data_IF_316844574718
#
_entry.id   IF_316844574718
#
_cell.length_a   1.000
_cell.length_b   1.000
_cell.length_c   1.000
_cell.angle_alpha   90.00
_cell.angle_beta   90.00
_cell.angle_gamma   90.00
#
_symmetry.space_group_name_H-M   'P 1'
#
loop_
_entity.id
_entity.type
_entity.pdbx_description
1 polymer ?
#
# COMPACT_ATOMS: atom_id res chain seq x y z
N UNK A 1 -17.78 -7.52 27.16
CA UNK A 1 -16.72 -7.87 26.18
C UNK A 1 -17.47 -8.37 24.81
N UNK A 2 -18.97 -8.74 24.55
CA UNK A 2 -19.58 -9.11 23.57
C UNK A 2 -20.29 -8.10 22.67
N UNK A 3 -19.96 -7.03 23.37
CA UNK A 3 -20.70 -5.31 22.43
C UNK A 3 -19.93 -4.41 21.87
N UNK A 4 -18.82 -4.66 21.49
CA UNK A 4 -18.46 -3.84 21.06
C UNK A 4 -17.75 -4.51 19.31
N UNK A 5 -18.20 -5.72 19.79
CA UNK A 5 -17.31 -6.55 17.77
C UNK A 5 -18.82 -6.37 16.94
N UNK A 6 -20.24 -5.12 17.49
CA UNK A 6 -20.83 -5.88 16.23
C UNK A 6 -21.29 -4.50 15.81
N UNK A 7 -19.80 -3.33 15.45
CA UNK A 7 -20.12 -2.25 14.40
C UNK A 7 -19.68 -2.61 13.45
N UNK A 8 -18.24 -3.69 12.90
CA UNK A 8 -17.83 -3.54 11.62
C UNK A 8 -18.58 -4.94 10.77
N UNK A 9 -19.36 -5.44 11.07
CA UNK A 9 -20.11 -6.46 10.49
C UNK A 9 -21.73 -6.63 10.57
N UNK A 10 -22.91 -5.92 10.60
CA UNK A 10 -24.35 -5.98 10.47
C UNK A 10 -25.04 -5.12 11.06
N UNK A 11 -25.40 -4.24 9.61
CA UNK A 11 -26.48 -3.52 9.72
C UNK A 11 -27.24 -4.24 8.85
N UNK A 12 -28.41 -4.73 9.68
CA UNK A 12 -29.90 -5.22 9.11
C UNK A 12 -30.35 -4.32 8.21
N UNK A 13 -30.35 -4.85 6.89
CA UNK A 13 -31.71 -4.98 5.43
C UNK A 13 -32.80 -4.61 5.81
N UNK A 14 -33.12 -3.08 5.78
CA UNK A 14 -34.64 -2.92 5.63
C UNK A 14 -34.71 -2.30 4.29
N UNK A 15 -35.43 -3.25 3.75
CA UNK A 15 -35.94 -3.33 1.86
C UNK A 15 -37.00 -1.99 1.73
N UNK A 16 -35.94 -0.64 2.00
CA UNK A 16 -36.93 0.27 1.00
C UNK A 16 -36.35 0.26 -0.47
N UNK A 17 -37.55 -0.20 -1.68
CA UNK A 17 -36.85 0.13 -2.75
C UNK A 17 -37.28 1.72 -3.00
N UNK A 18 -36.15 2.64 -3.09
CA UNK A 18 -35.99 3.88 -3.50
C UNK A 18 -34.78 3.39 -4.73
N UNK A 19 -35.29 3.63 -6.30
CA UNK A 19 -34.84 3.44 -7.16
C UNK A 19 -34.10 4.71 -7.34
N UNK A 20 -32.80 5.15 -6.20
CA UNK A 20 -31.96 6.30 -6.80
C UNK A 20 -31.21 6.07 -7.96
N UNK A 21 -31.15 6.92 -8.60
CA UNK A 21 -30.71 7.18 -9.72
C UNK A 21 -29.27 7.62 -9.03
N UNK A 22 -27.87 7.21 -8.81
CA UNK A 22 -27.04 7.45 -8.65
C UNK A 22 -26.42 8.01 -9.68
N UNK A 23 -26.67 9.48 -9.68
CA UNK A 23 -25.46 10.27 -10.00
C UNK A 23 -23.71 10.03 -9.97
N UNK A 24 -23.34 9.33 -10.63
CA UNK A 24 -21.82 9.03 -10.46
C UNK A 24 -21.51 10.73 -10.99
N UNK A 25 -21.61 11.37 -9.41
CA UNK A 25 -20.87 12.64 -9.70
C UNK A 25 -19.93 11.93 -8.44
N UNK A 26 -18.15 12.44 -8.61
CA UNK A 26 -16.92 12.23 -7.60
C UNK A 26 -17.43 13.33 -6.96
N UNK A 27 -17.56 13.34 -6.03
CA UNK A 27 -17.33 14.27 -4.73
C UNK A 27 -16.47 15.38 -4.97
N UNK A 28 -16.90 16.67 -5.06
CA UNK A 28 -15.72 17.44 -5.22
C UNK A 28 -16.08 18.19 -4.38
N UNK A 29 -13.95 17.96 -3.26
CA UNK A 29 -14.12 18.41 -2.18
C UNK A 29 -14.12 19.89 -2.20
N UNK A 30 -13.95 20.41 -1.35
CA UNK A 30 -14.01 22.03 -1.06
C UNK A 30 -12.36 22.17 -0.97
N UNK A 31 -11.72 23.16 -2.79
CA UNK A 31 -10.09 22.81 -3.00
C UNK A 31 -9.48 22.97 -1.71
N UNK A 32 -8.63 21.75 -1.52
CA UNK A 32 -7.56 22.00 -0.63
C UNK A 32 -6.64 22.59 -0.93
N UNK A 33 -5.50 23.49 -0.59
CA UNK A 33 -4.98 24.46 -0.82
C UNK A 33 -3.66 23.32 -0.89
N UNK A 34 -3.51 22.74 -1.67
CA UNK A 34 -1.83 21.62 -1.62
C UNK A 34 -0.53 22.60 -2.09
N UNK A 35 -0.54 24.13 -2.05
CA UNK A 35 0.02 24.53 -2.26
C UNK A 35 0.66 25.83 -0.34
N UNK A 36 0.23 25.35 0.35
CA UNK A 36 0.71 26.09 1.43
C UNK A 36 1.61 25.48 2.57
N UNK A 37 2.42 26.36 3.05
CA UNK A 37 3.58 26.01 3.53
C UNK A 37 4.93 24.80 2.93
N UNK A 38 4.80 24.71 1.75
CA UNK A 38 5.45 23.37 1.42
C UNK A 38 7.01 23.10 1.55
N UNK A 39 7.68 24.70 1.79
CA UNK A 39 9.38 24.67 2.39
C UNK A 39 9.21 24.00 3.87
N UNK A 40 8.27 24.40 4.75
CA UNK A 40 8.47 24.29 6.36
C UNK A 40 8.09 22.43 6.55
N UNK A 41 7.01 22.08 5.44
CA UNK A 41 6.48 20.41 6.04
C UNK A 41 8.12 19.77 6.35
N UNK A 42 7.79 18.87 7.59
CA UNK A 42 9.18 18.34 8.34
C UNK A 42 9.90 19.12 8.53
N UNK A 43 10.33 19.95 8.92
CA UNK A 43 11.32 20.52 8.66
C UNK A 43 11.11 21.01 10.43
N UNK A 44 10.62 20.84 11.09
CA UNK A 44 10.64 20.93 12.51
C UNK A 44 10.64 19.60 13.13
N UNK A 45 11.04 18.39 12.54
CA UNK A 45 11.23 17.26 13.45
C UNK A 45 12.57 16.88 13.72
N UNK A 46 12.65 15.98 15.27
CA UNK A 46 13.56 15.73 15.87
C UNK A 46 14.81 14.87 15.67
N UNK A 47 15.70 15.26 14.89
CA UNK A 47 16.72 14.18 14.06
C UNK A 47 17.78 14.31 14.97
N UNK A 48 18.11 14.67 16.15
CA UNK A 48 19.09 14.46 16.95
C UNK A 48 19.76 12.92 17.23
N UNK A 49 18.92 11.89 16.57
CA UNK A 49 19.03 10.55 16.89
C UNK A 49 19.60 10.39 15.71
N UNK A 50 19.44 10.80 14.34
CA UNK A 50 19.39 10.88 13.28
C UNK A 50 20.99 10.11 13.12
N UNK A 51 20.82 8.70 11.92
CA UNK A 51 22.19 8.24 12.11
C UNK A 51 22.83 8.59 10.38
N UNK A 52 23.93 8.71 10.09
CA UNK A 52 24.51 8.56 8.91
C UNK A 52 24.80 6.94 8.86
N UNK A 53 24.17 6.34 8.08
CA UNK A 53 24.71 5.21 7.81
C UNK A 53 24.96 4.35 6.26
N UNK A 54 25.27 5.43 5.34
CA UNK A 54 25.45 5.54 4.27
C UNK A 54 26.27 3.97 3.80
N UNK A 55 26.47 3.81 2.92
CA UNK A 55 27.33 2.48 2.29
C UNK A 55 28.21 3.18 0.98
N UNK A 56 29.43 2.77 0.97
CA UNK A 56 30.07 2.93 -0.30
C UNK A 56 30.28 2.20 -1.11
N UNK A 57 30.31 2.50 -2.57
CA UNK A 57 30.81 1.34 -3.46
C UNK A 57 29.34 1.21 -4.68
N UNK A 58 27.83 1.75 -3.99
CA UNK A 58 26.67 1.28 -5.12
C UNK A 58 26.72 2.90 -5.62
N UNK A 59 26.18 3.11 -6.69
CA UNK A 59 25.49 4.39 -7.39
C UNK A 59 24.65 4.67 -6.46
N UNK A 60 24.11 4.19 -5.22
CA UNK A 60 23.15 4.94 -4.42
C UNK A 60 24.41 4.46 -3.14
N UNK A 61 24.20 5.29 -2.25
CA UNK A 61 24.36 5.24 -0.93
C UNK A 61 23.63 4.51 0.17
N UNK A 62 22.40 4.32 -0.06
CA UNK A 62 21.32 4.03 0.71
C UNK A 62 19.86 3.57 -0.04
N UNK A 63 19.28 2.33 0.39
CA UNK A 63 18.11 2.93 0.03
C UNK A 63 16.35 2.40 1.06
N UNK A 64 15.76 3.01 1.04
CA UNK A 64 14.41 2.62 1.95
C UNK A 64 13.30 2.52 1.11
N UNK A 65 12.35 1.86 2.28
CA UNK A 65 11.27 1.04 1.54
C UNK A 65 9.92 2.09 2.20
N UNK A 66 9.12 2.41 1.60
CA UNK A 66 7.85 3.10 2.50
C UNK A 66 6.47 2.33 1.63
N UNK A 67 5.68 2.01 2.47
CA UNK A 67 3.97 1.65 2.17
C UNK A 67 3.33 0.94 2.49
N UNK A 68 2.38 0.33 1.89
CA UNK A 68 1.57 -0.84 2.62
C UNK A 68 2.38 -2.24 2.78
N UNK A 69 1.27 -3.37 2.31
CA UNK A 69 1.10 -4.51 2.41
C UNK A 69 1.78 -5.45 1.07
N UNK A 70 1.87 -4.03 0.02
CA UNK A 70 3.00 -4.90 -1.25
C UNK A 70 3.79 -4.40 -1.29
N UNK A 71 4.31 -4.14 -0.33
CA UNK A 71 5.97 -3.88 0.69
C UNK A 71 6.62 -4.23 1.82
N UNK A 72 5.73 -4.34 2.63
CA UNK A 72 5.46 -5.27 3.65
C UNK A 72 6.64 -6.20 3.95
N UNK A 73 7.93 -6.52 4.98
CA UNK A 73 8.18 -7.31 5.17
C UNK A 73 8.37 -7.19 6.82
N UNK A 74 7.13 -8.24 7.65
CA UNK A 74 7.17 -8.11 9.04
C UNK A 74 6.82 -6.68 9.80
N UNK A 75 6.33 -5.48 8.73
CA UNK A 75 5.95 -4.45 9.51
C UNK A 75 4.80 -4.36 9.84
N UNK A 76 3.86 -4.89 9.71
CA UNK A 76 2.86 -5.58 10.31
C UNK A 76 2.89 -5.93 11.73
N UNK A 77 3.65 -7.36 11.69
CA UNK A 77 4.10 -8.05 12.42
C UNK A 77 4.84 -7.36 14.19
N UNK A 78 5.55 -6.26 14.01
CA UNK A 78 6.31 -5.26 14.43
C UNK A 78 5.61 -4.31 15.05
N UNK A 79 4.67 -3.38 14.17
CA UNK A 79 3.75 -2.44 14.61
C UNK A 79 2.74 -3.29 15.25
N UNK A 80 2.09 -4.20 15.59
CA UNK A 80 1.05 -4.58 16.41
C UNK A 80 1.85 -5.55 17.81
N UNK A 81 2.85 -5.82 17.66
CA UNK A 81 3.68 -5.85 19.06
C UNK A 81 3.98 -4.93 19.73
N UNK A 82 4.39 -3.60 19.07
CA UNK A 82 4.82 -2.08 19.80
C UNK A 82 3.66 -1.67 19.97
N UNK A 83 2.43 -2.02 19.79
CA UNK A 83 1.33 -1.18 20.21
C UNK A 83 0.41 -1.67 21.12
N UNK A 84 0.24 -3.30 21.01
CA UNK A 84 -0.01 -4.07 21.88
C UNK A 84 0.24 -5.00 22.79
N UNK A 85 1.50 -5.21 22.92
CA UNK A 85 2.17 -6.25 22.97
C UNK A 85 2.05 -7.84 23.07
N UNK A 86 1.43 -7.63 21.68
CA UNK A 86 1.15 -9.15 21.54
C UNK A 86 1.83 -9.65 20.09
N UNK A 87 2.16 -10.59 20.11
CA UNK A 87 2.86 -11.59 19.05
C UNK A 87 1.83 -11.76 17.97
N UNK A 88 1.78 -11.54 16.98
CA UNK A 88 1.39 -11.81 15.48
C UNK A 88 2.69 -12.38 14.56
N UNK A 89 1.85 -13.37 14.17
CA UNK A 89 3.34 -13.91 13.00
C UNK A 89 2.89 -14.40 11.75
N UNK A 90 3.29 -14.16 10.41
CA UNK A 90 2.51 -14.33 9.23
C UNK A 90 3.28 -15.63 8.68
N UNK A 91 2.53 -16.39 8.34
CA UNK A 91 2.71 -17.99 8.48
C UNK A 91 2.11 -18.85 7.60
N UNK A 92 2.09 -19.71 6.81
CA UNK A 92 1.68 -20.68 5.93
C UNK A 92 1.92 -20.44 4.54
N UNK A 93 1.41 -20.02 3.69
CA UNK A 93 2.15 -19.84 2.59
C UNK A 93 2.54 -18.43 1.97
N UNK A 94 2.24 -17.73 3.62
CA UNK A 94 3.03 -16.12 3.53
C UNK A 94 4.87 -16.38 3.66
N UNK A 95 5.54 -15.80 2.60
CA UNK A 95 6.96 -15.66 3.29
C UNK A 95 7.59 -14.49 3.25
N UNK A 96 8.80 -14.55 4.53
CA UNK A 96 9.32 -13.81 4.73
C UNK A 96 8.65 -12.40 5.32
N UNK A 97 7.72 -12.67 6.21
CA UNK A 97 6.47 -11.43 7.12
C UNK A 97 6.22 -10.62 6.04
N UNK A 98 6.02 -11.01 4.49
CA UNK A 98 5.58 -10.65 3.08
C UNK A 98 3.94 -11.05 3.20
N UNK A 99 3.44 -10.27 2.51
CA UNK A 99 1.72 -10.57 2.11
C UNK A 99 1.38 -11.39 0.21
N UNK A 100 2.50 -12.12 0.36
CA UNK A 100 2.72 -12.63 -0.80
C UNK A 100 3.32 -13.76 -0.56
N UNK A 101 3.66 -15.12 -1.28
CA UNK A 101 4.46 -16.28 -1.19
C UNK A 101 5.99 -16.16 -1.82
N UNK A 102 6.36 -15.15 -1.45
CA UNK A 102 8.13 -14.79 -1.72
C UNK A 102 8.73 -13.19 -1.78
N UNK A 103 9.46 -12.25 -1.42
CA UNK A 103 9.86 -11.31 -1.71
C UNK A 103 9.21 -10.37 -2.46
N UNK A 104 8.50 -9.21 -1.74
CA UNK A 104 8.68 -8.21 -2.69
C UNK A 104 8.75 -7.48 -3.36
N UNK A 105 8.47 -5.97 -4.43
CA UNK A 105 9.07 -5.65 -5.35
C UNK A 105 10.04 -4.68 -4.95
N UNK A 106 9.59 -4.09 -4.27
CA UNK A 106 10.76 -3.13 -3.13
C UNK A 106 12.06 -4.19 -3.06
N UNK A 107 11.37 -5.03 -2.24
CA UNK A 107 12.89 -5.84 -1.39
C UNK A 107 13.74 -6.37 -2.80
N UNK A 108 13.41 -7.00 -3.69
CA UNK A 108 13.76 -7.12 -4.83
C UNK A 108 14.55 -6.10 -5.97
N UNK A 109 13.89 -4.90 -5.74
CA UNK A 109 14.35 -3.89 -5.96
C UNK A 109 16.05 -3.61 -5.28
N UNK A 110 15.95 -3.43 -3.95
CA UNK A 110 16.91 -3.58 -2.99
C UNK A 110 18.06 -4.56 -3.70
N UNK A 111 17.76 -5.55 -4.26
CA UNK A 111 18.78 -6.74 -4.16
C UNK A 111 19.33 -6.17 -5.68
N UNK A 112 18.95 -5.89 -6.68
CA UNK A 112 19.50 -5.72 -7.96
C UNK A 112 19.95 -4.22 -7.92
N UNK A 113 19.72 -3.33 -7.09
CA UNK A 113 20.69 -2.13 -6.52
C UNK A 113 21.95 -2.46 -5.33
N UNK A 114 22.39 -3.83 -5.12
CA UNK A 114 23.44 -3.76 -4.31
C UNK A 114 23.37 -4.28 -3.16
N UNK A 115 22.05 -3.30 -2.43
CA UNK A 115 21.71 -4.10 -0.87
C UNK A 115 21.04 -5.00 -0.73
N UNK A 116 21.33 -6.24 -1.43
CA UNK A 116 21.24 -7.65 -0.87
C UNK A 116 19.44 -7.73 -0.65
N UNK A 117 19.21 -8.90 -0.16
CA UNK A 117 17.47 -8.64 0.55
C UNK A 117 17.36 -8.68 1.96
N UNK A 118 18.88 -7.94 2.06
CA UNK A 118 18.57 -7.95 4.18
C UNK A 118 17.88 -6.14 4.55
N UNK A 119 17.80 -5.76 3.21
CA UNK A 119 16.76 -4.66 3.14
C UNK A 119 15.29 -4.78 3.42
N UNK A 120 14.65 -6.19 4.09
CA UNK A 120 13.91 -6.62 4.79
C UNK A 120 14.16 -6.39 5.63
N UNK A 121 13.18 -6.23 7.31
CA UNK A 121 13.83 -5.82 8.24
C UNK A 121 13.47 -7.28 9.30
N UNK A 122 14.33 -7.30 10.23
CA UNK A 122 14.52 -7.99 10.87
C UNK A 122 13.07 -8.18 12.13
N UNK A 123 12.88 -9.48 12.45
CA UNK A 123 12.12 -9.90 13.86
C UNK A 123 11.81 -8.59 14.97
N UNK A 124 12.73 -8.20 14.82
CA UNK A 124 13.31 -7.57 16.73
C UNK A 124 13.73 -5.67 16.16
N UNK A 125 12.91 -5.40 14.91
CA UNK A 125 13.66 -3.76 13.85
C UNK A 125 11.99 -3.20 14.48
N UNK A 126 11.25 -2.75 15.50
CA UNK A 126 10.71 -1.95 15.97
C UNK A 126 10.75 -0.49 15.37
N UNK A 127 9.97 0.43 14.89
CA UNK A 127 10.15 1.57 14.24
C UNK A 127 9.76 2.79 15.59
N UNK A 128 10.54 2.08 16.79
CA UNK A 128 11.17 3.40 17.72
C UNK A 128 12.16 2.95 18.12
N UNK A 129 12.86 1.93 17.30
CA UNK A 129 14.17 1.40 17.51
C UNK A 129 15.01 2.40 16.63
N UNK A 130 15.59 3.52 17.37
CA UNK A 130 16.81 4.51 16.87
C UNK A 130 18.07 4.02 17.16
N UNK A 131 18.40 3.23 17.78
CA UNK A 131 19.82 2.42 17.75
C UNK A 131 20.28 2.02 16.36
N UNK A 132 19.62 0.61 15.94
CA UNK A 132 19.62 0.13 14.91
C UNK A 132 18.03 0.27 14.24
N UNK A 133 18.36 1.13 13.59
CA UNK A 133 16.70 1.65 12.76
C UNK A 133 16.48 0.94 11.54
N UNK A 134 15.56 0.80 10.88
CA UNK A 134 15.03 -0.48 9.74
C UNK A 134 14.87 0.55 8.56
N UNK A 135 14.90 0.22 7.70
CA UNK A 135 15.11 0.22 6.05
C UNK A 135 13.95 0.13 5.25
N UNK A 136 12.77 -0.68 6.01
CA UNK A 136 11.53 -0.69 4.87
C UNK A 136 10.66 -0.56 6.15
N UNK A 137 10.20 0.91 6.20
CA UNK A 137 9.18 1.38 6.93
C UNK A 137 7.72 0.78 6.69
N UNK A 138 7.83 -0.24 5.59
CA UNK A 138 6.15 -0.29 5.00
C UNK A 138 5.85 -1.18 5.92
N UNK A 139 4.11 -1.25 5.68
CA UNK A 139 2.96 -1.73 7.14
C UNK A 139 2.13 -2.55 6.18
N UNK A 140 1.33 -3.17 6.30
CA UNK A 140 0.17 -4.28 6.15
C UNK A 140 -0.83 -3.52 6.66
N UNK A 141 -1.78 -3.00 5.46
CA UNK A 141 -3.10 -1.99 5.88
C UNK A 141 -2.84 -0.31 6.02
N UNK A 142 -1.45 -0.25 6.03
CA UNK A 142 -1.24 1.38 5.88
C UNK A 142 -1.90 2.21 4.55
N UNK A 143 -2.12 3.33 5.13
CA UNK A 143 -2.85 4.38 4.04
C UNK A 143 -2.38 5.79 4.56
N UNK A 144 -2.46 6.70 3.09
CA UNK A 144 -2.41 7.69 3.27
C UNK A 144 -3.45 8.79 3.98
N UNK A 145 -4.64 8.34 4.07
CA UNK A 145 -5.39 9.00 4.99
C UNK A 145 -5.69 8.21 6.57
N UNK A 146 -6.36 8.44 7.49
CA UNK A 146 -6.28 8.09 8.56
C UNK A 146 -7.68 7.38 8.30
N UNK A 147 -7.61 5.94 8.50
CA UNK A 147 -8.38 5.26 9.01
C UNK A 147 -9.58 5.05 10.37
N UNK A 148 -10.28 4.86 10.35
CA UNK A 148 -11.51 4.74 11.34
C UNK A 148 -11.40 3.26 11.95
N UNK A 149 -11.91 2.63 12.87
CA UNK A 149 -12.20 1.55 13.70
C UNK A 149 -10.98 1.04 13.74
N UNK A 150 -10.76 -0.50 13.99
CA UNK A 150 -10.03 -0.85 15.26
C UNK A 150 -8.68 -1.22 14.44
N UNK A 151 -8.62 -1.14 13.00
CA UNK A 151 -7.21 -1.23 12.31
C UNK A 151 -6.60 -0.02 12.33
N UNK A 152 -7.45 1.15 12.02
CA UNK A 152 -6.88 2.77 12.52
C UNK A 152 -6.29 2.66 13.44
N UNK A 153 -6.41 1.92 15.08
CA UNK A 153 -5.79 2.30 16.18
C UNK A 153 -4.24 1.63 16.18
N UNK A 154 -3.89 0.49 14.67
CA UNK A 154 -2.73 0.14 14.56
C UNK A 154 -1.93 0.73 13.40
N UNK A 155 -2.52 0.79 12.44
CA UNK A 155 -1.86 1.62 11.30
C UNK A 155 -1.99 3.21 10.79
N UNK A 156 -3.16 4.32 12.02
CA UNK A 156 -2.25 5.38 11.74
C UNK A 156 -1.22 5.98 12.20
N UNK A 157 -0.79 5.05 13.23
CA UNK A 157 0.69 5.62 13.83
C UNK A 157 1.82 5.45 12.96
N UNK A 158 1.57 4.21 11.59
CA UNK A 158 2.36 4.30 10.74
C UNK A 158 2.09 4.22 9.16
N UNK A 159 0.98 5.46 9.10
CA UNK A 159 0.41 5.90 7.78
C UNK A 159 1.86 6.23 6.73
N UNK A 160 1.74 6.50 5.73
CA UNK A 160 2.88 6.75 4.56
C UNK A 160 3.51 8.13 5.32
N UNK A 161 2.67 9.19 5.75
CA UNK A 161 3.07 10.30 6.37
C UNK A 161 4.19 10.03 7.81
N UNK A 162 3.15 9.35 8.75
CA UNK A 162 4.46 8.86 9.85
C UNK A 162 6.05 7.92 8.99
N UNK A 163 5.47 7.28 8.69
CA UNK A 163 6.87 6.16 8.00
C UNK A 163 7.88 7.69 6.93
N UNK A 164 7.52 8.12 6.88
CA UNK A 164 8.45 9.21 6.33
C UNK A 164 9.08 10.21 7.64
N UNK A 165 8.03 10.52 8.19
CA UNK A 165 8.46 11.02 9.42
C UNK A 165 9.30 9.99 10.50
N UNK A 166 9.50 8.77 10.74
CA UNK A 166 10.19 7.91 10.98
C UNK A 166 11.53 7.84 10.50
N UNK A 167 11.24 7.91 9.40
CA UNK A 167 12.71 7.75 8.08
C UNK A 167 13.36 8.82 8.62
N UNK A 168 13.01 10.30 8.24
CA UNK A 168 13.90 11.50 8.36
C UNK A 168 14.08 11.64 10.10
N UNK A 169 13.77 10.73 11.46
CA UNK A 169 13.99 10.91 12.50
C UNK A 169 15.32 9.59 12.91
N UNK A 170 15.47 8.83 12.22
CA UNK A 170 16.20 7.96 12.08
C UNK A 170 17.92 7.93 11.13
N UNK A 171 17.36 8.91 10.49
CA UNK A 171 18.15 8.61 9.29
C UNK A 171 18.55 10.12 8.81
N UNK A 172 19.88 10.44 8.46
CA UNK A 172 20.04 11.66 7.79
C UNK A 172 20.34 11.44 6.36
N UNK A 173 19.63 12.49 5.30
CA UNK A 173 18.94 11.97 4.38
C UNK A 173 19.74 12.50 3.53
N UNK A 174 20.31 12.15 2.57
CA UNK A 174 21.36 12.66 1.52
C UNK A 174 20.82 12.51 -0.02
N UNK A 175 21.74 13.25 -0.84
CA UNK A 175 20.84 13.65 -2.35
C UNK A 175 21.57 12.36 -3.07
N UNK A 176 22.27 11.26 -2.58
CA UNK A 176 22.62 10.30 -2.90
C UNK A 176 22.19 9.50 -3.07
N UNK A 177 21.15 8.57 -2.12
CA UNK A 177 20.04 7.90 -1.52
C UNK A 177 18.65 7.64 -2.27
N UNK A 178 18.10 6.39 -2.04
CA UNK A 178 16.98 6.04 -3.03
C UNK A 178 16.05 5.48 -2.31
N UNK A 179 14.81 6.79 -2.20
CA UNK A 179 12.95 6.02 -1.23
C UNK A 179 12.85 5.43 -2.54
N UNK A 180 12.03 4.00 -2.16
CA UNK A 180 10.76 3.55 -2.87
C UNK A 180 10.00 3.57 -2.04
N UNK A 181 8.62 4.25 -2.47
CA UNK A 181 7.67 4.40 -1.98
C UNK A 181 6.36 4.09 -2.68
N UNK A 182 5.42 2.96 -2.15
CA UNK A 182 4.17 2.40 -2.55
C UNK A 182 3.12 2.78 -1.46
N UNK A 183 2.06 3.22 -2.37
CA UNK A 183 0.27 3.39 -1.35
C UNK A 183 -0.41 4.12 -1.87
N UNK A 184 -1.33 3.35 -1.79
CA UNK A 184 -2.86 4.26 -1.66
C UNK A 184 -4.09 2.78 -2.07
N UNK A 185 -3.46 2.12 -2.46
CA UNK A 185 -4.54 0.09 -2.53
C UNK A 185 -5.52 0.32 -1.75
N UNK A 186 -5.25 0.80 0.04
CA UNK A 186 -6.10 0.50 1.26
C UNK A 186 -7.07 2.07 1.05
N UNK A 187 -6.59 3.08 0.42
CA UNK A 187 -7.08 4.19 0.75
C UNK A 187 -8.43 4.15 0.00
N UNK A 188 -7.97 3.53 -1.38
CA UNK A 188 -9.00 3.05 -2.70
C UNK A 188 -9.92 2.34 -2.19
N UNK A 189 -9.80 1.22 -1.29
CA UNK A 189 -10.49 0.10 -1.17
C UNK A 189 -11.72 0.49 0.29
N UNK A 190 -11.20 1.67 1.06
CA UNK A 190 -11.69 2.41 2.08
C UNK A 190 -12.85 3.59 1.73
N UNK A 191 -12.25 3.84 0.28
CA UNK A 191 -13.15 4.68 -0.36
C UNK A 191 -14.30 3.85 -1.03
N UNK A 192 -14.14 3.08 -1.83
CA UNK A 192 -14.90 2.31 -2.48
C UNK A 192 -16.14 1.48 -1.30
N UNK A 193 -15.77 1.50 -0.26
CA UNK A 193 -16.88 0.64 1.21
C UNK A 193 -18.37 1.67 0.74
N UNK A 194 -18.99 0.17 0.74
CA UNK A 194 -21.00 1.07 0.43
C UNK A 194 -21.85 1.66 1.38
N UNK A 195 -20.87 1.94 2.89
CA UNK A 195 -21.46 2.53 3.71
C UNK A 195 -20.82 3.62 4.13
N UNK A 196 -19.88 4.30 3.05
CA UNK A 196 -19.70 5.65 2.71
C UNK A 196 -20.62 6.45 2.10
N UNK A 197 -20.54 7.86 2.85
CA UNK A 197 -21.51 8.82 2.33
C UNK A 197 -20.38 9.47 1.24
N UNK A 198 -20.73 9.92 0.11
CA UNK A 198 -20.15 11.23 -0.51
C UNK A 198 -19.14 11.80 -0.12
N UNK A 199 -19.88 12.60 0.88
CA UNK A 199 -19.08 13.63 1.98
C UNK A 199 -17.67 12.88 2.63
N UNK A 200 -17.77 11.50 3.17
CA UNK A 200 -16.93 10.67 3.87
C UNK A 200 -15.89 10.38 2.62
N UNK A 201 -16.00 10.07 1.80
CA UNK A 201 -15.35 9.54 0.63
C UNK A 201 -14.32 10.55 -0.04
N UNK A 202 -15.11 12.04 0.09
CA UNK A 202 -14.03 13.06 -0.14
C UNK A 202 -13.12 13.65 1.03
N UNK A 203 -13.80 13.25 1.79
CA UNK A 203 -12.80 13.77 3.10
C UNK A 203 -11.41 12.99 3.09
N UNK A 204 -12.29 11.17 2.53
CA UNK A 204 -11.01 10.55 2.86
C UNK A 204 -10.05 10.65 1.67
N UNK A 205 -10.05 10.73 0.28
CA UNK A 205 -9.44 11.62 -0.98
C UNK A 205 -8.55 12.78 -0.23
N UNK A 206 -9.15 13.58 0.11
CA UNK A 206 -8.64 15.32 0.48
C UNK A 206 -7.34 15.02 1.06
N UNK A 207 -7.59 13.71 2.61
CA UNK A 207 -6.53 13.78 3.62
C UNK A 207 -5.27 12.69 2.97
N UNK A 208 -5.92 11.70 2.25
CA UNK A 208 -5.11 10.80 1.34
C UNK A 208 -3.45 12.09 0.68
N UNK A 209 -4.41 12.90 -0.68
CA UNK A 209 -3.39 13.55 -1.12
C UNK A 209 -2.86 14.84 -0.29
N UNK A 210 -3.47 15.19 0.68
CA UNK A 210 -2.44 16.38 1.63
C UNK A 210 -1.29 15.54 2.01
N UNK A 211 -1.36 13.90 2.71
CA UNK A 211 -0.61 13.17 3.34
C UNK A 211 0.28 12.68 2.78
N UNK A 212 -0.11 12.34 1.42
CA UNK A 212 1.13 12.40 0.21
C UNK A 212 1.71 13.10 -0.47
N UNK A 213 1.18 14.44 0.04
CA UNK A 213 2.10 15.66 -0.62
C UNK A 213 3.54 16.07 0.52
N UNK A 214 2.68 15.84 2.27
CA UNK A 214 3.52 16.22 3.42
C UNK A 214 4.58 14.90 2.90
N UNK A 215 4.08 13.61 2.68
CA UNK A 215 5.20 12.66 2.92
C UNK A 215 6.22 12.81 1.86
N UNK A 216 5.86 13.46 0.51
CA UNK A 216 7.18 13.74 -0.50
C UNK A 216 7.53 15.09 -0.29
N UNK A 217 7.35 16.46 0.36
CA UNK A 217 7.97 16.70 1.28
C UNK A 217 8.67 16.93 2.23
N UNK A 218 8.30 16.16 3.23
CA UNK A 218 9.09 15.85 4.63
C UNK A 218 10.51 15.15 3.95
N UNK A 219 10.31 14.11 3.04
CA UNK A 219 11.80 13.62 2.28
C UNK A 219 12.01 14.63 1.37
N UNK A 220 12.59 15.35 0.64
CA UNK A 220 12.83 16.46 0.10
C UNK A 220 13.30 17.54 0.90
N UNK A 221 12.47 18.03 1.78
CA UNK A 221 12.71 19.15 2.52
C UNK A 221 14.10 18.87 3.74
N UNK A 222 14.22 17.53 3.86
CA UNK A 222 15.03 16.90 4.57
C UNK A 222 16.20 15.68 3.80
N UNK A 223 16.42 16.35 2.57
CA UNK A 223 17.54 15.91 1.68
C UNK A 223 17.73 14.73 1.05
N UNK A 224 16.16 14.00 0.66
CA UNK A 224 16.20 13.13 -0.46
C UNK A 224 16.08 14.10 -1.55
N UNK A 225 16.53 13.27 -2.98
CA UNK A 225 16.65 13.43 -4.19
C UNK A 225 16.20 12.58 -4.79
N UNK A 226 16.36 11.16 -4.70
CA UNK A 226 15.53 10.48 -5.67
C UNK A 226 14.60 9.51 -4.77
N UNK A 227 13.35 9.67 -5.38
CA UNK A 227 12.21 8.99 -4.77
C UNK A 227 11.23 7.99 -5.93
N UNK A 228 11.69 7.20 -5.69
CA UNK A 228 10.48 5.83 -6.84
C UNK A 228 9.28 5.69 -6.59
N UNK A 229 8.24 6.41 -6.91
CA UNK A 229 6.92 6.41 -6.44
C UNK A 229 6.26 4.97 -7.45
N UNK A 230 5.43 3.77 -6.87
CA UNK A 230 4.84 3.26 -7.37
C UNK A 230 2.93 3.41 -6.99
N UNK A 231 2.18 4.11 -7.59
CA UNK A 231 0.74 4.70 -7.42
C UNK A 231 -0.24 3.09 -6.95
N UNK A 232 -1.42 3.39 -6.57
CA UNK A 232 -2.05 2.16 -6.26
C UNK A 232 -2.40 1.39 -7.87
N UNK A 233 -2.82 -0.14 -7.66
CA UNK A 233 -2.58 -0.12 -9.11
C UNK A 233 -4.43 -0.17 -9.12
N UNK A 234 -5.16 -0.38 -10.21
CA UNK A 234 -6.45 -0.46 -10.84
C UNK A 234 -7.25 -1.52 -10.24
N UNK A 235 -7.70 -1.31 -8.58
CA UNK A 235 -8.29 -2.05 -8.02
C UNK A 235 -9.53 -2.90 -8.59
N UNK A 236 -10.07 -2.51 -10.17
CA UNK A 236 -11.39 -3.26 -10.74
C UNK A 236 -10.98 -4.63 -11.22
N UNK A 237 -9.53 -4.86 -11.20
CA UNK A 237 -9.00 -5.90 -11.58
C UNK A 237 -9.00 -7.51 -10.89
N UNK A 238 -8.68 -6.90 -9.25
CA UNK A 238 -7.87 -7.33 -8.00
C UNK A 238 -9.59 -8.41 -7.86
N UNK A 239 -9.20 -9.86 -7.51
CA UNK A 239 -10.12 -10.80 -7.01
C UNK A 239 -11.27 -10.12 -6.46
N UNK A 240 -10.91 -9.42 -5.41
CA UNK A 240 -11.84 -8.91 -4.13
C UNK A 240 -13.03 -8.31 -4.60
N UNK A 241 -12.58 -7.17 -5.68
CA UNK A 241 -13.87 -6.70 -6.70
C UNK A 241 -14.02 -7.10 -7.89
N UNK A 242 -13.22 -8.75 -8.18
CA UNK A 242 -13.92 -9.69 -9.50
C UNK A 242 -14.16 -10.88 -9.14
N UNK A 243 -13.43 -11.56 -9.24
CA UNK A 243 -13.98 -13.30 -9.39
C UNK A 243 -14.13 -13.18 -8.06
N UNK A 244 -13.70 -12.82 -6.87
CA UNK A 244 -14.85 -13.50 -5.18
C UNK A 244 -15.43 -12.13 -4.70
N UNK A 245 -15.52 -11.12 -5.59
CA UNK A 245 -16.88 -10.20 -4.95
C UNK A 245 -18.32 -10.46 -5.02
N UNK A 246 -18.63 -10.51 -3.53
CA UNK A 246 -20.07 -10.71 -2.75
C UNK A 246 -20.45 -12.22 -3.11
N UNK A 247 -19.67 -13.23 -3.06
CA UNK A 247 -19.80 -14.62 -3.66
C UNK A 247 -21.14 -14.68 -3.03
N UNK A 248 -21.57 -14.63 -1.88
CA UNK A 248 -23.34 -14.89 -1.15
C UNK A 248 -24.29 -14.06 -2.00
N UNK A 249 -24.22 -13.13 -2.91
CA UNK A 249 -24.95 -12.91 -3.87
C UNK A 249 -25.54 -13.67 -4.93
N UNK A 250 -27.03 -13.69 -5.22
CA UNK A 250 -27.39 -14.31 -6.22
C UNK A 250 -26.55 -13.47 -7.83
N UNK A 251 -26.40 -14.73 -8.57
CA UNK A 251 -25.49 -13.80 -10.03
C UNK A 251 -25.61 -12.83 -10.63
N UNK A 252 -26.87 -12.68 -11.13
CA UNK A 252 -27.40 -11.72 -11.71
C UNK A 252 -27.01 -9.94 -10.73
N UNK A 253 -27.19 -10.67 -9.50
CA UNK A 253 -27.47 -9.05 -8.26
C UNK A 253 -26.07 -8.85 -8.14
N UNK A 254 -24.98 -9.71 -8.17
CA UNK A 254 -23.73 -9.38 -8.08
C UNK A 254 -23.14 -8.90 -9.47
N UNK A 255 -23.09 -9.24 -10.46
CA UNK A 255 -23.03 -8.97 -11.63
C UNK A 255 -22.75 -7.45 -11.80
N UNK A 256 -24.58 -6.94 -11.29
CA UNK A 256 -24.81 -5.48 -11.54
C UNK A 256 -24.00 -4.49 -10.36
N UNK A 257 -23.79 -5.40 -8.83
CA UNK A 257 -23.51 -4.79 -8.17
C UNK A 257 -21.83 -4.60 -8.44
N UNK A 258 -21.70 -5.43 -9.06
CA UNK A 258 -19.87 -5.31 -9.47
C UNK A 258 -19.23 -4.32 -10.36
N UNK A 259 -20.42 -4.41 -11.23
CA UNK A 259 -20.40 -2.96 -12.46
C UNK A 259 -20.36 -1.61 -11.66
N UNK A 260 -21.23 -1.37 -10.78
CA UNK A 260 -21.15 -0.37 -10.13
C UNK A 260 -20.15 0.00 -9.04
N UNK A 261 -19.42 -0.83 -8.63
CA UNK A 261 -18.41 -0.44 -7.92
C UNK A 261 -16.99 -0.41 -8.75
N UNK A 262 -17.03 -1.18 -10.28
CA UNK A 262 -15.72 -1.05 -10.94
C UNK A 262 -15.93 0.05 -11.56
N UNK A 263 -16.97 0.99 -12.21
CA UNK A 263 -17.58 2.31 -12.28
C UNK A 263 -16.77 3.32 -11.66
N UNK A 264 -17.14 2.81 -9.94
CA UNK A 264 -16.49 4.12 -9.47
C UNK A 264 -15.10 3.80 -8.91
N UNK A 265 -14.76 2.48 -9.22
CA UNK A 265 -13.01 2.62 -8.76
C UNK A 265 -12.58 2.90 -9.97
N UNK A 266 -12.77 2.79 -11.33
CA UNK A 266 -12.05 3.54 -12.20
C UNK A 266 -12.27 4.95 -11.73
N UNK A 267 -13.65 5.88 -11.64
CA UNK A 267 -13.02 7.28 -11.89
C UNK A 267 -12.51 7.41 -10.63
N UNK A 268 -12.42 6.74 -9.62
CA UNK A 268 -11.94 7.24 -8.13
C UNK A 268 -9.93 7.47 -8.63
N UNK A 269 -10.15 6.38 -9.20
CA UNK A 269 -8.77 5.68 -9.72
C UNK A 269 -8.05 7.06 -10.50
N UNK A 270 -9.14 7.16 -11.35
CA UNK A 270 -8.20 8.35 -12.43
C UNK A 270 -8.33 9.36 -12.06
N UNK A 271 -8.81 10.06 -11.11
CA UNK A 271 -8.85 11.05 -10.20
C UNK A 271 -7.52 10.85 -8.84
N UNK A 272 -6.93 10.51 -8.45
CA UNK A 272 -6.07 9.74 -7.49
C UNK A 272 -4.93 10.19 -8.34
N UNK A 273 -4.52 9.66 -9.34
CA UNK A 273 -3.79 9.61 -10.52
C UNK A 273 -3.51 10.80 -10.79
N UNK A 274 -4.62 11.44 -11.78
CA UNK A 274 -3.83 12.55 -12.10
C UNK A 274 -3.85 13.37 -10.68
N UNK A 275 -4.31 14.05 -9.60
CA UNK A 275 -3.86 14.89 -8.69
C UNK A 275 -2.42 14.50 -7.64
N UNK A 276 -2.22 13.00 -8.02
CA UNK A 276 -0.92 12.69 -7.84
C UNK A 276 0.06 13.23 -8.69
N UNK A 277 -0.15 12.91 -9.30
CA UNK A 277 1.22 13.70 -10.88
C UNK A 277 1.05 15.38 -10.54
N UNK A 278 -0.04 15.61 -10.70
CA UNK A 278 -0.06 17.05 -9.73
C UNK A 278 1.23 18.06 -8.96
N UNK A 279 0.75 16.68 -7.80
CA UNK A 279 1.46 16.82 -6.36
C UNK A 279 3.12 16.48 -7.12
N UNK A 280 3.01 15.52 -7.48
CA UNK A 280 4.92 14.74 -7.90
C UNK A 280 4.93 16.20 -9.44
N UNK A 281 4.69 16.71 -10.31
CA UNK A 281 5.07 17.90 -10.32
C UNK A 281 5.19 19.17 -9.63
N UNK A 282 4.42 19.01 -8.47
CA UNK A 282 4.92 20.68 -8.12
C UNK A 282 6.21 19.93 -7.13
N UNK A 283 6.20 18.86 -6.16
CA UNK A 283 7.62 18.52 -5.58
C UNK A 283 9.05 18.88 -6.64
N UNK A 284 8.72 18.40 -7.84
CA UNK A 284 10.05 18.55 -8.94
C UNK A 284 9.77 19.77 -9.55
N UNK A 285 8.86 20.79 -9.37
CA UNK A 285 9.14 22.70 -9.69
C UNK A 285 10.42 22.88 -8.23
N UNK A 286 10.13 22.30 -7.46
CA UNK A 286 10.66 23.00 -6.01
C UNK A 286 12.38 22.15 -6.18
N UNK A 287 12.36 20.37 -6.36
CA UNK A 287 13.14 19.47 -6.02
C UNK A 287 13.28 19.35 -7.77
N UNK A 288 14.29 19.54 -8.47
CA UNK A 288 14.22 18.79 -9.66
C UNK A 288 14.67 17.55 -10.13
N UNK A 289 13.49 16.88 -10.83
CA UNK A 289 14.00 15.55 -10.76
C UNK A 289 14.19 14.75 -10.17
N UNK A 290 13.33 15.08 -8.36
CA UNK A 290 13.84 13.83 -7.34
C UNK A 290 12.32 12.97 -7.41
N UNK A 291 11.87 13.51 -8.33
CA UNK A 291 10.19 11.78 -7.95
C UNK A 291 10.24 11.44 -9.77
N UNK A 292 10.49 10.14 -9.90
CA UNK A 292 9.67 9.59 -11.02
C UNK A 292 8.82 8.48 -10.48
N UNK A 293 7.92 8.18 -11.29
CA UNK A 293 6.54 7.56 -10.92
C UNK A 293 6.42 6.27 -11.89
N UNK A 294 6.23 4.91 -11.04
CA UNK A 294 5.98 4.05 -12.17
C UNK A 294 4.18 3.74 -11.60
N UNK A 295 3.68 4.28 -12.85
CA UNK A 295 2.25 4.41 -12.72
C UNK A 295 1.29 3.16 -12.75
N UNK A 296 1.06 2.59 -11.80
CA UNK A 296 0.93 0.93 -11.71
C UNK A 296 -0.89 1.19 -12.10
N UNK A 297 -1.82 1.93 -11.69
CA UNK A 297 -2.87 2.41 -12.12
C UNK A 297 -2.81 2.07 -13.81
N UNK A 298 -2.09 2.65 -14.52
CA UNK A 298 -2.08 3.19 -15.86
C UNK A 298 -1.82 1.80 -16.49
N UNK A 299 -0.96 0.96 -15.55
CA UNK A 299 0.00 -0.29 -16.43
C UNK A 299 -0.70 -1.79 -15.82
N UNK A 300 -1.60 -1.64 -14.95
CA UNK A 300 -2.61 -2.49 -14.15
C UNK A 300 -3.07 -3.64 -15.57
N UNK A 301 -3.91 -3.20 -16.08
CA UNK A 301 -4.37 -4.33 -17.35
C UNK A 301 -3.19 -4.76 -18.42
N UNK A 302 -1.99 -3.70 -18.55
CA UNK A 302 -1.12 -4.27 -19.51
C UNK A 302 0.05 -5.33 -18.66
N UNK A 303 -0.19 -5.28 -17.60
CA UNK A 303 0.44 -6.39 -16.72
C UNK A 303 0.11 -7.45 -16.44
N UNK A 304 -1.08 -7.74 -16.06
CA UNK A 304 -2.25 -8.75 -16.56
C UNK A 304 -2.37 -9.78 -18.09
N UNK A 305 -2.42 -8.83 -19.14
CA UNK A 305 -2.01 -9.19 -20.20
C UNK A 305 -0.91 -9.86 -20.29
N UNK A 306 0.06 -9.19 -19.95
CA UNK A 306 1.61 -9.90 -20.23
C UNK A 306 1.46 -11.06 -19.39
N UNK A 307 1.16 -11.19 -18.05
CA UNK A 307 0.67 -13.02 -17.41
C UNK A 307 0.13 -13.62 -18.59
N UNK A 308 -1.44 -13.02 -18.85
CA UNK A 308 -2.17 -14.18 -19.00
C UNK A 308 -1.86 -14.52 -20.07
N UNK A 309 -1.98 -13.46 -21.57
CA UNK A 309 -1.91 -13.55 -22.76
C UNK A 309 -0.32 -13.83 -23.23
N UNK A 310 0.99 -13.77 -22.40
CA UNK A 310 2.43 -14.04 -22.81
C UNK A 310 2.69 -15.19 -22.16
N UNK A 311 2.49 -15.21 -20.68
CA UNK A 311 2.76 -15.95 -20.26
C UNK A 311 1.87 -17.44 -19.35
N UNK A 312 0.43 -17.33 -20.30
CA UNK A 312 -0.30 -18.40 -19.56
C UNK A 312 -0.94 -18.08 -18.20
N UNK A 313 -0.96 -17.49 -17.37
CA UNK A 313 -0.99 -17.02 -16.28
C UNK A 313 -2.56 -17.09 -16.04
N UNK A 314 -3.18 -17.82 -14.78
CA UNK A 314 -4.87 -17.33 -14.55
C UNK A 314 -4.82 -15.99 -13.60
N UNK A 315 -5.00 -15.04 -14.24
CA UNK A 315 -4.98 -13.64 -13.97
C UNK A 315 -6.71 -13.00 -13.09
N UNK A 316 -7.14 -13.97 -12.97
CA UNK A 316 -8.34 -13.82 -12.38
C UNK A 316 -8.23 -14.24 -10.85
N UNK A 317 -8.08 -15.53 -10.61
CA UNK A 317 -8.44 -16.35 -9.23
C UNK A 317 -7.28 -16.35 -8.60
N UNK A 318 -6.97 -15.98 -6.95
CA UNK A 318 -6.37 -16.00 -6.07
C UNK A 318 -5.65 -17.92 -5.76
N UNK A 319 -4.49 -17.99 -5.18
CA UNK A 319 -4.15 -19.43 -5.17
C UNK A 319 -4.61 -19.31 -3.40
N UNK A 320 -4.56 -18.15 -3.03
CA UNK A 320 -4.87 -18.51 -1.15
C UNK A 320 -5.81 -17.75 -1.19
N UNK A 321 -6.63 -18.00 0.35
CA UNK A 321 -7.47 -16.22 0.63
C UNK A 321 -7.49 -15.52 1.53
N UNK A 322 -7.78 -14.14 1.64
CA UNK A 322 -7.65 -13.53 2.63
C UNK A 322 -8.74 -13.31 3.35
N UNK A 323 -8.93 -13.37 4.48
CA UNK A 323 -9.93 -13.38 5.15
C UNK A 323 -9.85 -12.48 6.16
N UNK A 324 -10.49 -11.21 5.84
CA UNK A 324 -10.04 -9.73 6.57
C UNK A 324 -10.54 -10.06 8.20
N UNK A 325 -11.93 -10.35 7.84
CA UNK A 325 -12.54 -10.45 9.69
C UNK A 325 -11.13 -11.00 10.46
N UNK A 326 -11.15 -12.42 9.83
CA UNK A 326 -10.64 -13.35 10.91
C UNK A 326 -9.04 -12.73 10.61
N UNK A 327 -8.19 -12.05 10.17
CA UNK A 327 -7.10 -11.13 10.27
C UNK A 327 -7.06 -10.29 11.52
N UNK A 328 -7.93 -9.51 11.29
CA UNK A 328 -7.93 -8.16 12.36
C UNK A 328 -8.47 -9.14 13.37
N UNK A 329 -9.45 -10.18 13.49
CA UNK A 329 -9.52 -11.10 15.51
C UNK A 329 -7.98 -11.72 15.30
N UNK A 330 -7.57 -12.07 14.48
CA UNK A 330 -6.24 -13.03 14.92
C UNK A 330 -5.10 -11.66 15.29
N UNK A 331 -5.43 -10.46 14.92
CA UNK A 331 -4.03 -9.19 15.13
C UNK A 331 -4.76 -8.93 16.49
N UNK A 332 -6.02 -8.56 16.93
CA UNK A 332 -6.15 -8.60 18.57
C UNK A 332 -6.47 -9.39 19.52
N UNK A 333 -6.20 -10.64 18.95
CA UNK A 333 -5.88 -12.12 19.60
C UNK A 333 -4.18 -12.66 20.27
N UNK A 334 -3.54 -11.79 19.10
CA UNK A 334 -2.41 -12.50 18.64
C UNK A 334 -2.08 -13.92 18.54
N UNK A 335 -1.49 -14.20 17.17
CA UNK A 335 -1.41 -15.45 17.06
C UNK A 335 -0.83 -15.60 15.56
N UNK A 336 -1.08 -16.88 14.58
CA UNK A 336 -0.46 -16.89 13.54
C UNK A 336 -1.43 -16.35 12.53
N UNK A 337 -1.18 -15.66 11.64
CA UNK A 337 -1.72 -14.74 10.35
C UNK A 337 -1.69 -16.08 9.35
N UNK A 338 -2.52 -16.66 9.32
CA UNK A 338 -2.12 -17.62 7.59
C UNK A 338 -2.91 -17.26 6.70
N UNK A 339 -2.77 -17.40 5.36
CA UNK A 339 -3.55 -17.65 4.11
C UNK A 339 -3.47 -19.10 3.53
N UNK A 340 -4.83 -19.48 3.59
CA UNK A 340 -5.49 -20.71 3.72
C UNK A 340 -5.35 -20.77 1.98
N UNK A 341 -5.07 -22.08 1.49
CA UNK A 341 -5.15 -22.04 0.15
C UNK A 341 -6.92 -21.96 -0.49
N UNK A 342 -7.05 -21.75 -1.49
CA UNK A 342 -8.23 -21.60 -2.26
C UNK A 342 -9.29 -22.90 -2.51
N UNK A 343 -10.26 -22.98 -2.71
CA UNK A 343 -10.71 -24.45 -3.01
C UNK A 343 -10.00 -25.33 -4.30
N UNK A 344 -9.55 -26.13 -4.21
CA UNK A 344 -8.37 -26.98 -5.60
C UNK A 344 -7.16 -26.60 -5.72
N UNK A 345 -6.80 -25.38 -4.89
CA UNK A 345 -5.43 -24.99 -5.06
C UNK A 345 -4.21 -25.53 -4.06
N UNK A 346 -3.00 -25.32 -4.82
CA UNK A 346 -2.09 -25.99 -4.11
C UNK A 346 -0.51 -24.83 -4.18
N UNK A 347 0.64 -25.53 -3.98
CA UNK A 347 1.59 -24.63 -3.68
C UNK A 347 2.18 -24.52 -5.31
N UNK A 348 1.77 -25.32 -6.36
CA UNK A 348 2.04 -25.51 -7.63
C UNK A 348 1.75 -24.25 -8.60
N UNK A 349 0.28 -23.95 -7.80
CA UNK A 349 -0.60 -22.72 -8.31
C UNK A 349 -0.27 -21.06 -8.31
N UNK A 350 1.23 -21.29 -7.59
CA UNK A 350 1.74 -19.82 -7.44
C UNK A 350 2.46 -19.71 -8.72
N UNK A 351 3.17 -20.69 -9.53
CA UNK A 351 4.11 -21.08 -10.64
C UNK A 351 3.30 -20.07 -12.43
N UNK A 352 2.01 -20.37 -12.01
CA UNK A 352 1.10 -19.99 -12.87
C UNK A 352 -0.50 -18.99 -12.42
N UNK A 353 -0.63 -18.00 -11.54
CA UNK A 353 -0.94 -17.32 -10.99
C UNK A 353 -0.93 -16.16 -10.67
N UNK A 354 -1.48 -14.98 -11.28
CA UNK A 354 -1.15 -13.58 -10.74
C UNK A 354 -0.83 -13.15 -8.98
N UNK A 355 -2.69 -13.25 -9.11
CA UNK A 355 -3.28 -13.13 -7.48
C UNK A 355 -2.33 -14.26 -6.60
N UNK A 356 -1.76 -14.13 -5.39
CA UNK A 356 -1.59 -15.12 -4.30
C UNK A 356 -2.73 -15.29 -3.33
N UNK A 357 -3.35 -13.99 -3.15
CA UNK A 357 -4.77 -13.64 -2.59
C UNK A 357 -5.79 -13.04 -3.03
N UNK A 358 -7.14 -12.61 -2.45
CA UNK A 358 -7.76 -11.59 -2.92
C UNK A 358 -7.43 -10.22 -3.52
N UNK A 359 -6.48 -10.05 -3.03
CA UNK A 359 -5.74 -8.72 -3.25
C UNK A 359 -4.23 -8.53 -3.72
N UNK A 360 -3.12 -9.59 -3.09
CA UNK A 360 -2.00 -9.42 -3.41
C UNK A 360 -1.43 -10.24 -4.28
N UNK A 361 -0.20 -9.86 -5.19
CA UNK A 361 0.46 -10.55 -6.28
C UNK A 361 1.15 -11.44 -5.81
N UNK A 362 1.85 -12.51 -6.84
CA UNK A 362 2.34 -13.53 -6.60
C UNK A 362 3.60 -12.87 -6.22
N UNK A 363 4.86 -13.81 -6.01
CA UNK A 363 6.04 -13.23 -5.84
C UNK A 363 6.66 -13.38 -7.63
N UNK A 364 6.46 -14.31 -8.56
CA UNK A 364 6.78 -13.98 -9.74
C UNK A 364 5.92 -12.85 -10.55
N UNK A 365 5.16 -12.06 -9.76
CA UNK A 365 4.60 -10.87 -10.34
C UNK A 365 5.26 -9.64 -9.39
N UNK A 366 5.71 -9.78 -8.35
CA UNK A 366 6.85 -8.87 -7.78
C UNK A 366 7.93 -8.94 -8.74
N UNK A 367 8.60 -10.22 -8.75
CA UNK A 367 9.86 -10.11 -9.56
C UNK A 367 9.87 -9.31 -10.99
N UNK A 368 8.70 -9.49 -11.31
CA UNK A 368 8.29 -8.72 -12.85
C UNK A 368 8.44 -7.11 -12.55
N UNK A 369 7.69 -6.71 -11.87
CA UNK A 369 7.45 -5.37 -11.31
C UNK A 369 9.05 -5.00 -11.08
N UNK A 370 9.68 -5.67 -10.17
CA UNK A 370 11.04 -5.11 -9.68
C UNK A 370 12.02 -4.84 -11.38
N UNK A 371 11.67 -5.47 -11.64
CA UNK A 371 12.51 -5.20 -13.52
C UNK A 371 11.98 -3.99 -13.61
N UNK A 372 11.00 -3.58 -14.07
CA UNK A 372 10.22 -2.58 -14.27
C UNK A 372 10.95 -1.41 -13.42
N UNK A 373 10.58 -1.22 -12.33
CA UNK A 373 10.83 -0.35 -11.20
C UNK A 373 12.67 -0.05 -11.79
N UNK A 374 13.53 -1.01 -11.91
CA UNK A 374 14.64 -0.75 -12.22
C UNK A 374 15.21 -0.23 -13.25
N UNK A 375 14.25 -0.56 -14.66
CA UNK A 375 14.33 0.43 -15.95
C UNK A 375 14.34 1.68 -14.75
N UNK A 376 13.32 2.30 -14.60
CA UNK A 376 13.25 3.38 -14.27
C UNK A 376 14.08 4.67 -12.80
N UNK A 377 14.62 3.65 -12.47
CA UNK A 377 16.03 3.90 -11.84
C UNK A 377 16.92 4.15 -12.42
N UNK A 378 17.66 3.41 -13.53
CA UNK A 378 18.58 3.38 -14.39
C UNK A 378 18.66 4.91 -14.89
N UNK A 379 17.20 5.83 -15.19
CA UNK A 379 17.24 7.52 -15.48
C UNK A 379 17.74 8.32 -14.34
N UNK A 380 18.32 7.99 -13.57
CA UNK A 380 19.12 8.69 -12.54
C UNK A 380 20.63 8.65 -12.85
N UNK A 381 20.78 7.39 -12.95
CA UNK A 381 22.28 6.88 -13.79
C UNK A 381 23.31 7.53 -14.81
#
# INVERSE_FOLDING_TARGET
MRKLLSFLGAMVITTSTTTSIISCSIPQGEGIDLNKDLDLIGKNLDKSKAIDDRVAGNFFSNYYILGDSLSDSHGIENVVHEKTNLTVKMTGNYKNGSFTNGETAGVLLGDKLGFGTEIRDSDVQYFNNYTNPRRNYAVGGATSAKMAGAMGMIVNSVSIEEQAKYLVQQHQLFSDELIFIEIGGNDMMAMLNDNLSNVQQTKILDQMLVNLRNTFFTLTNNGARHILFMNTPDVEYIPLYNATYKPELPAAEREKEKQLVHEKANLLGEKINYETKKIIDTVNQYYPNSIKMYDLFSNTKSLLDTFGEGQGYNTTNPVTRLDESALIDKIFAGGNLDSPFAEGMTTADFDNHFFFDDVHPTANVHKYVSEELAKIVKEWE
#
